data_IF_403416497517
#
_entry.id   IF_403416497517
#
_cell.length_a   1.000
_cell.length_b   1.000
_cell.length_c   1.000
_cell.angle_alpha   90.00
_cell.angle_beta   90.00
_cell.angle_gamma   90.00
#
_symmetry.space_group_name_H-M   'P 1'
#
loop_
_entity.id
_entity.type
_entity.pdbx_description
1 polymer ?
#
# COMPACT_ATOMS: atom_id res chain seq x y z
N UNK A 1 30.81 -15.18 3.87
CA UNK A 1 29.95 -14.88 3.29
C UNK A 1 30.14 -13.32 2.90
N UNK A 2 30.04 -12.89 1.48
CA UNK A 2 29.97 -11.67 1.32
C UNK A 2 29.39 -10.99 1.87
N UNK A 3 29.40 -9.29 2.79
CA UNK A 3 28.69 -8.12 3.05
C UNK A 3 28.77 -7.14 1.85
N UNK A 4 27.61 -7.41 1.53
CA UNK A 4 27.36 -6.58 0.74
C UNK A 4 26.50 -5.69 1.06
N UNK A 5 27.04 -4.62 0.83
CA UNK A 5 26.50 -2.50 1.63
C UNK A 5 25.52 -1.75 -0.17
N UNK A 6 24.68 -1.80 0.25
CA UNK A 6 24.16 -0.63 -0.64
C UNK A 6 24.24 0.80 0.12
N UNK A 7 24.62 1.70 -0.15
CA UNK A 7 24.34 2.90 0.33
C UNK A 7 23.62 4.19 -0.20
N UNK A 8 22.64 4.84 0.09
CA UNK A 8 21.28 5.57 -0.31
C UNK A 8 22.49 7.05 0.19
N UNK A 9 22.96 7.78 -1.28
CA UNK A 9 24.42 8.62 -0.76
C UNK A 9 23.79 10.33 -0.88
N UNK A 10 22.00 10.47 -0.49
CA UNK A 10 21.52 11.41 0.22
C UNK A 10 21.06 11.50 1.69
N UNK A 11 21.27 10.27 2.31
CA UNK A 11 20.72 9.85 3.83
C UNK A 11 21.80 9.44 4.08
N UNK A 12 22.94 8.94 3.62
CA UNK A 12 24.21 7.83 4.31
C UNK A 12 23.10 6.85 5.03
N UNK A 13 21.66 6.13 4.82
CA UNK A 13 20.98 4.99 4.68
C UNK A 13 21.60 3.88 4.02
N UNK A 14 21.77 2.73 4.76
CA UNK A 14 22.27 1.79 4.47
C UNK A 14 21.38 0.22 4.28
N UNK A 15 21.57 -0.21 3.21
CA UNK A 15 21.12 -1.77 3.16
C UNK A 15 21.54 -3.09 3.26
N UNK A 16 22.07 -3.61 4.01
CA UNK A 16 22.72 -4.76 3.77
C UNK A 16 21.89 -6.16 4.09
N UNK A 17 22.64 -7.34 3.74
CA UNK A 17 22.45 -8.67 3.70
C UNK A 17 23.13 -9.21 4.72
N UNK A 18 22.55 -9.68 6.21
CA UNK A 18 23.28 -10.28 7.19
C UNK A 18 22.34 -11.49 7.41
N UNK A 19 22.75 -12.77 7.36
CA UNK A 19 22.70 -14.60 7.57
C UNK A 19 20.93 -14.44 6.58
N UNK A 20 20.83 -13.71 5.34
CA UNK A 20 19.65 -13.95 5.15
C UNK A 20 18.65 -12.91 5.32
N UNK A 21 18.77 -12.05 6.13
CA UNK A 21 18.16 -11.14 6.53
C UNK A 21 18.35 -9.85 5.86
N UNK A 22 17.83 -9.19 5.05
CA UNK A 22 18.17 -7.64 4.79
C UNK A 22 17.93 -6.06 6.17
N UNK A 23 19.06 -5.68 6.50
CA UNK A 23 18.93 -4.82 7.63
C UNK A 23 18.98 -3.49 6.65
N UNK A 24 18.01 -2.77 7.35
CA UNK A 24 17.90 -1.48 6.40
C UNK A 24 17.94 -0.38 7.90
N UNK A 25 19.10 0.29 7.72
CA UNK A 25 19.62 1.86 8.82
C UNK A 25 18.89 2.79 7.96
N UNK A 26 17.92 3.23 8.47
CA UNK A 26 17.02 4.50 7.83
C UNK A 26 17.86 5.53 8.74
N UNK A 27 18.24 6.95 8.18
CA UNK A 27 18.53 8.14 8.92
C UNK A 27 17.37 9.41 8.35
N UNK A 28 17.50 10.36 8.92
CA UNK A 28 17.11 11.99 8.80
C UNK A 28 15.44 11.58 9.12
N UNK A 29 14.96 12.60 8.57
CA UNK A 29 13.12 12.89 9.12
C UNK A 29 12.35 11.68 8.20
N UNK A 30 11.14 11.69 8.82
CA UNK A 30 10.25 10.87 8.20
C UNK A 30 10.45 10.88 6.53
N UNK A 31 10.22 11.45 6.20
CA UNK A 31 10.27 11.51 4.40
C UNK A 31 11.70 11.37 4.14
N UNK A 32 12.87 11.54 4.51
CA UNK A 32 14.06 11.17 4.30
C UNK A 32 14.04 9.49 4.11
N UNK A 33 13.85 9.01 5.59
CA UNK A 33 14.12 7.44 5.58
C UNK A 33 13.19 6.87 4.86
N UNK A 34 11.91 7.28 4.38
CA UNK A 34 10.90 6.91 3.36
C UNK A 34 11.85 6.77 2.03
N UNK A 35 12.08 8.01 1.83
CA UNK A 35 12.99 8.37 0.27
C UNK A 35 14.09 7.08 0.36
N UNK A 36 15.05 7.06 1.13
CA UNK A 36 16.03 6.54 0.83
C UNK A 36 15.73 4.53 0.82
N UNK A 37 14.34 4.39 2.45
CA UNK A 37 13.91 2.97 1.94
C UNK A 37 13.38 2.28 0.69
N UNK A 38 12.60 3.25 -0.08
CA UNK A 38 11.88 3.38 -1.17
C UNK A 38 13.32 3.31 -2.83
N UNK A 39 14.34 3.60 -2.20
CA UNK A 39 15.45 3.38 -3.63
C UNK A 39 16.47 2.03 -2.94
N UNK A 40 16.35 2.23 -1.39
CA UNK A 40 17.36 1.14 -1.66
C UNK A 40 16.74 -0.82 -1.77
N UNK A 41 15.48 -0.61 -1.65
CA UNK A 41 14.66 -1.31 -2.21
C UNK A 41 13.95 -1.77 -2.95
N UNK A 42 13.92 -0.57 -3.86
CA UNK A 42 12.95 -0.42 -5.21
C UNK A 42 12.75 -1.60 -5.85
N UNK A 43 13.61 -2.41 -6.29
CA UNK A 43 13.34 -3.92 -6.78
C UNK A 43 12.45 -4.36 -6.21
N UNK A 44 12.21 -5.01 -5.33
CA UNK A 44 11.91 -5.49 -3.99
C UNK A 44 10.71 -5.14 -3.62
N UNK A 45 10.59 -3.98 -3.45
CA UNK A 45 9.23 -3.22 -3.79
C UNK A 45 7.96 -3.29 -5.00
N UNK A 46 8.70 -3.32 -5.97
CA UNK A 46 8.10 -3.52 -7.48
C UNK A 46 7.58 -4.39 -7.63
N UNK A 47 8.64 -5.61 -6.98
CA UNK A 47 8.25 -7.41 -7.74
C UNK A 47 7.27 -7.37 -6.62
N UNK A 48 7.27 -7.23 -5.26
CA UNK A 48 6.09 -7.67 -4.70
C UNK A 48 4.65 -6.89 -4.82
N UNK A 49 4.49 -6.19 -6.11
CA UNK A 49 3.26 -5.60 -6.24
C UNK A 49 1.86 -4.98 -5.53
N UNK A 50 2.69 -5.08 -4.05
CA UNK A 50 1.52 -5.01 -2.91
C UNK A 50 0.91 -3.63 -2.98
N UNK A 51 1.21 -2.44 -3.45
CA UNK A 51 0.45 -1.27 -3.79
C UNK A 51 -0.14 -1.15 -4.99
N UNK A 52 0.36 -2.29 -6.11
CA UNK A 52 -1.14 -2.45 -7.05
C UNK A 52 -2.04 -3.17 -6.57
N UNK A 53 -1.79 -4.54 -6.09
CA UNK A 53 -2.46 -5.49 -5.09
C UNK A 53 -3.66 -4.46 -4.30
N UNK A 54 -2.96 -4.18 -3.57
CA UNK A 54 -3.93 -3.20 -2.20
C UNK A 54 -4.27 -2.00 -2.27
N UNK A 55 -3.45 -1.12 -3.37
CA UNK A 55 -3.82 0.15 -3.39
C UNK A 55 -4.92 0.39 -3.83
N UNK A 56 -6.13 -0.19 -4.64
CA UNK A 56 -7.34 0.23 -4.97
C UNK A 56 -8.10 -1.63 -4.45
N UNK A 57 -7.74 -2.24 -3.53
CA UNK A 57 -8.63 -3.38 -3.15
C UNK A 57 -9.98 -3.17 -2.82
N UNK A 58 -10.40 -1.99 -1.97
CA UNK A 58 -11.81 -1.31 -1.40
C UNK A 58 -12.79 -1.10 -2.84
N UNK A 59 -12.34 -0.76 -4.27
CA UNK A 59 -12.53 -0.33 -5.41
C UNK A 59 -12.46 -1.96 -6.23
N UNK A 60 -11.52 -2.66 -6.33
CA UNK A 60 -11.93 -3.81 -6.83
C UNK A 60 -12.86 -4.81 -5.98
N UNK A 61 -13.21 -4.55 -4.87
CA UNK A 61 -13.86 -5.38 -3.82
C UNK A 61 -15.39 -4.95 -4.18
N UNK A 62 -15.83 -3.65 -4.38
CA UNK A 62 -16.65 -3.41 -5.08
C UNK A 62 -17.42 -3.72 -6.27
N UNK A 63 -16.40 -3.77 -6.91
CA UNK A 63 -16.60 -3.98 -8.79
C UNK A 63 -17.10 -5.38 -8.46
N UNK A 64 -16.27 -6.01 -8.07
CA UNK A 64 -16.83 -7.70 -7.91
C UNK A 64 -18.00 -7.94 -7.14
N UNK A 65 -17.90 -7.22 -6.34
CA UNK A 65 -19.62 -7.27 -5.20
C UNK A 65 -21.08 -7.22 -6.18
N UNK A 66 -22.11 -8.35 -5.46
CA UNK A 66 -23.34 -8.10 -6.18
C UNK A 66 -24.02 -6.42 -6.06
N UNK A 67 -23.35 -6.02 -5.03
CA UNK A 67 -24.25 -4.29 -4.68
C UNK A 67 -23.79 -4.00 -5.91
N UNK A 68 -22.49 -3.77 -7.05
CA UNK A 68 -22.37 -2.96 -7.73
C UNK A 68 -23.38 -3.68 -9.18
N UNK A 69 -23.55 -5.38 -9.22
CA UNK A 69 -24.34 -5.92 -10.17
C UNK A 69 -25.74 -5.30 -10.42
N UNK A 70 -25.94 -5.03 -9.04
CA UNK A 70 -27.03 -4.53 -8.54
C UNK A 70 -27.92 -3.35 -8.67
N UNK A 71 -26.61 -2.01 -8.60
CA UNK A 71 -26.57 -0.71 -8.92
C UNK A 71 -26.36 -0.16 -10.46
N UNK A 72 -27.68 0.78 -10.82
CA UNK A 72 -27.70 1.29 -11.96
C UNK A 72 -26.40 1.43 -12.68
N UNK A 73 -26.13 1.71 -13.92
CA UNK A 73 -24.82 1.97 -14.44
C UNK A 73 -24.44 3.11 -14.33
N UNK A 74 -25.27 4.22 -13.87
CA UNK A 74 -25.06 5.49 -14.25
C UNK A 74 -24.76 5.66 -12.67
N UNK A 75 -24.89 4.97 -11.46
CA UNK A 75 -24.63 5.22 -10.02
C UNK A 75 -23.38 4.21 -9.74
N UNK A 76 -22.80 3.69 -10.41
CA UNK A 76 -21.74 2.82 -10.13
C UNK A 76 -20.22 3.59 -10.33
N UNK A 77 -19.84 4.90 -10.70
CA UNK A 77 -18.79 5.54 -10.68
C UNK A 77 -18.76 5.90 -9.36
N UNK A 78 -20.35 6.64 -9.13
CA UNK A 78 -20.27 7.72 -7.69
C UNK A 78 -20.03 7.00 -6.50
N UNK A 79 -20.97 5.42 -6.35
CA UNK A 79 -21.04 4.60 -5.70
C UNK A 79 -19.51 4.20 -5.12
N UNK A 80 -18.78 4.01 -6.07
CA UNK A 80 -17.06 3.85 -6.05
C UNK A 80 -16.58 4.86 -5.41
N UNK A 81 -16.30 5.61 -5.71
CA UNK A 81 -15.87 7.03 -5.06
C UNK A 81 -16.59 7.30 -4.00
N UNK A 82 -17.96 7.54 -3.36
CA UNK A 82 -18.39 7.42 -1.86
C UNK A 82 -17.68 6.34 -0.96
N UNK A 83 -17.39 5.22 -1.48
CA UNK A 83 -16.89 3.63 -1.07
C UNK A 83 -15.42 4.37 -0.30
N UNK A 84 -14.81 5.12 -1.66
CA UNK A 84 -13.31 5.56 -1.66
C UNK A 84 -13.36 6.85 -0.42
N UNK A 85 -14.36 7.45 -0.49
CA UNK A 85 -14.10 8.49 0.60
C UNK A 85 -14.46 8.45 1.75
N UNK A 86 -15.18 7.21 2.11
CA UNK A 86 -15.91 6.40 3.44
C UNK A 86 -14.70 5.37 4.17
N UNK A 87 -14.22 4.91 3.03
CA UNK A 87 -13.25 3.98 3.59
C UNK A 87 -11.50 4.48 3.95
N UNK A 88 -11.31 4.92 2.55
CA UNK A 88 -10.52 5.49 2.35
C UNK A 88 -9.62 7.25 2.75
N UNK A 89 -10.53 8.10 3.22
CA UNK A 89 -10.60 8.97 3.88
C UNK A 89 -10.03 8.59 5.49
N UNK A 90 -10.72 7.72 6.19
CA UNK A 90 -10.30 7.36 7.25
C UNK A 90 -8.78 6.81 7.41
N UNK A 91 -8.05 6.29 6.46
CA UNK A 91 -6.68 6.03 6.70
C UNK A 91 -5.64 7.24 6.71
N UNK A 92 -5.74 8.06 5.99
CA UNK A 92 -4.96 9.29 6.07
C UNK A 92 -5.06 10.23 7.53
N UNK A 93 -6.58 10.09 7.78
CA UNK A 93 -7.06 10.74 8.91
C UNK A 93 -6.14 9.87 10.09
N UNK A 94 -5.92 8.75 10.11
CA UNK A 94 -6.22 7.92 11.60
C UNK A 94 -4.26 7.76 11.31
N UNK A 95 -3.72 7.51 10.33
CA UNK A 95 -2.11 7.45 10.05
C UNK A 95 -1.77 8.97 11.09
N UNK A 96 -0.33 8.60 11.35
CA UNK A 96 0.41 9.72 12.36
C UNK A 96 0.77 10.53 11.01
N UNK A 97 0.98 11.06 10.86
CA UNK A 97 2.27 12.59 9.81
C UNK A 97 3.06 12.04 9.58
N UNK A 98 3.86 11.36 10.22
CA UNK A 98 5.23 10.89 10.17
C UNK A 98 5.03 9.69 9.21
N UNK A 99 4.61 9.01 9.78
CA UNK A 99 3.97 7.72 8.85
C UNK A 99 3.46 7.96 7.72
N UNK A 100 2.57 8.98 7.28
CA UNK A 100 2.22 9.50 5.99
C UNK A 100 3.74 9.72 5.18
N UNK A 101 4.19 11.06 5.82
CA UNK A 101 5.81 11.36 4.82
C UNK A 101 6.22 10.55 4.82
N UNK A 102 6.85 9.60 5.52
CA UNK A 102 7.75 8.19 5.27
C UNK A 102 6.82 7.20 3.95
N UNK A 103 5.29 6.51 3.79
CA UNK A 103 5.20 6.12 3.01
C UNK A 103 4.94 6.85 1.98
N UNK A 104 4.74 8.04 1.63
CA UNK A 104 4.89 9.06 0.58
C UNK A 104 6.31 8.83 -0.19
N UNK A 105 6.89 9.26 1.06
CA UNK A 105 8.18 9.56 0.21
C UNK A 105 8.93 8.10 -0.63
N UNK A 106 8.48 6.83 0.39
CA UNK A 106 8.97 5.39 -0.81
C UNK A 106 7.99 5.42 -2.01
N UNK A 107 6.96 5.83 -2.02
CA UNK A 107 5.96 5.81 -3.33
C UNK A 107 6.85 6.92 -4.24
N UNK A 108 7.61 8.48 -3.74
CA UNK A 108 8.22 8.98 -4.79
C UNK A 108 9.25 8.31 -5.29
N UNK A 109 10.47 7.83 -4.29
CA UNK A 109 11.59 7.21 -4.68
C UNK A 109 11.16 5.70 -5.58
N UNK A 110 10.21 5.40 -5.61
CA UNK A 110 9.84 3.97 -6.67
C UNK A 110 9.16 4.11 -7.58
N UNK A 111 8.23 5.22 -7.97
CA UNK A 111 7.69 6.18 -8.74
C UNK A 111 6.66 5.19 -9.17
N UNK A 112 5.50 5.12 -7.60
CA UNK A 112 4.24 4.69 -7.40
C UNK A 112 3.18 5.75 -7.38
N UNK A 113 2.32 5.42 -6.98
CA UNK A 113 1.38 6.37 -6.72
C UNK A 113 1.58 6.31 -5.36
N UNK A 114 1.28 7.56 -4.47
CA UNK A 114 1.39 7.48 -2.97
C UNK A 114 0.45 7.63 -2.54
N UNK A 115 -0.91 7.89 -2.72
CA UNK A 115 -2.18 6.87 -2.14
C UNK A 115 -2.27 6.08 -2.70
N UNK A 116 -2.38 5.51 -3.43
CA UNK A 116 -2.18 3.83 -3.36
C UNK A 116 -1.32 3.04 -3.08
N UNK A 117 -0.21 3.37 -2.54
CA UNK A 117 0.77 2.51 -1.80
C UNK A 117 0.42 3.09 -0.16
N UNK A 118 -0.25 4.33 0.31
CA UNK A 118 -0.73 4.51 1.62
C UNK A 118 -1.88 3.88 1.87
N UNK A 119 -2.64 2.83 1.07
CA UNK A 119 -3.64 2.28 0.68
C UNK A 119 -2.82 0.83 1.08
N UNK A 120 -2.50 0.33 -0.21
CA UNK A 120 -1.87 -0.52 0.64
C UNK A 120 -1.12 -0.85 2.05
N UNK A 121 -0.16 -0.14 2.29
CA UNK A 121 0.02 -0.07 3.94
C UNK A 121 -0.64 0.05 4.77
N UNK A 122 -2.11 0.49 4.96
CA UNK A 122 -2.94 0.88 5.92
C UNK A 122 -4.01 -0.19 5.72
N UNK A 123 -4.30 -0.46 4.58
CA UNK A 123 -5.45 -0.95 4.23
C UNK A 123 -5.34 -2.71 4.56
N UNK A 124 -4.41 -3.13 4.52
CA UNK A 124 -3.99 -5.01 5.09
C UNK A 124 -4.43 -5.05 6.72
N UNK A 125 -4.14 -3.60 7.16
CA UNK A 125 -5.10 -3.85 8.63
C UNK A 125 -6.67 -3.43 8.84
N UNK A 126 -7.20 -2.73 7.65
CA UNK A 126 -8.17 -1.99 8.19
C UNK A 126 -9.81 -2.90 7.04
N UNK A 127 -9.53 -3.03 6.38
CA UNK A 127 -10.27 -3.94 5.20
C UNK A 127 -10.35 -5.52 5.24
N UNK A 128 -9.30 -6.20 5.63
CA UNK A 128 -9.77 -7.40 6.03
C UNK A 128 -10.96 -8.29 6.66
N UNK A 129 -11.39 -7.19 8.02
CA UNK A 129 -12.49 -7.44 8.69
C UNK A 129 -13.91 -6.93 8.31
N UNK A 130 -14.19 -5.80 8.16
CA UNK A 130 -14.94 -4.60 7.27
C UNK A 130 -15.47 -5.09 5.76
N UNK A 131 -15.20 -5.26 5.15
CA UNK A 131 -15.15 -5.22 4.12
C UNK A 131 -15.86 -6.53 3.48
N UNK A 132 -14.77 -7.76 4.29
CA UNK A 132 -15.38 -9.48 3.76
C UNK A 132 -17.24 -9.73 4.30
N UNK A 133 -17.15 -8.42 5.38
CA UNK A 133 -18.58 -8.83 6.26
C UNK A 133 -20.05 -7.95 5.28
N UNK A 134 -19.39 -6.78 5.02
CA UNK A 134 -20.43 -6.17 4.13
C UNK A 134 -20.68 -6.34 2.54
N UNK A 135 -19.54 -6.82 2.07
CA UNK A 135 -20.14 -7.13 0.43
C UNK A 135 -19.56 -8.53 0.38
N UNK A 136 -20.80 -9.73 0.17
CA UNK A 136 -20.89 -11.01 0.03
C UNK A 136 -20.48 -10.87 -1.92
N UNK A 137 -19.33 -10.69 -1.62
CA UNK A 137 -18.29 -10.69 -3.60
C UNK A 137 -18.45 -12.76 -3.10
N UNK A 138 -18.21 -13.07 -4.24
CA UNK A 138 -17.83 -14.51 -4.91
C UNK A 138 -16.18 -14.58 -4.41
N UNK A 139 -15.97 -15.49 -3.12
CA UNK A 139 -14.85 -15.82 -2.34
C UNK A 139 -13.69 -16.10 -3.41
N UNK A 140 -13.86 -16.61 -4.42
CA UNK A 140 -12.90 -16.56 -5.90
C UNK A 140 -12.40 -15.35 -6.28
N UNK A 141 -13.02 -14.81 -5.98
CA UNK A 141 -12.57 -13.41 -7.12
C UNK A 141 -11.90 -12.44 -5.65
N UNK A 142 -11.47 -12.94 -4.11
CA UNK A 142 -10.63 -12.39 -3.54
C UNK A 142 -9.49 -13.14 -3.50
N UNK A 143 -9.26 -13.99 -4.44
CA UNK A 143 -7.73 -15.10 -3.94
C UNK A 143 -7.36 -15.74 -2.67
N UNK A 144 -8.56 -15.52 -1.41
CA UNK A 144 -7.93 -15.76 -0.21
C UNK A 144 -8.53 -17.48 0.60
N UNK A 145 -9.15 -17.77 -1.24
CA UNK A 145 -9.45 -19.35 -0.66
C UNK A 145 -9.17 -20.47 -1.75
N UNK A 146 -8.52 -21.52 -1.63
CA UNK A 146 -7.67 -22.54 -1.88
C UNK A 146 -8.42 -23.56 -1.14
#
# INVERSE_FOLDING_TARGET
MERKVREDPATGSTLELRNGFHILNLRGSPYHRGFAHGRLLKEEILESNISGYYGNFHLAFYRSSDLNKKTPSFLRNTIGEILQWWYYSPPEKLCLEETKEEVFAVADATGLDGKDTLEGNTGTGYYGAPGSRLLRGDKEALGIFR
#
